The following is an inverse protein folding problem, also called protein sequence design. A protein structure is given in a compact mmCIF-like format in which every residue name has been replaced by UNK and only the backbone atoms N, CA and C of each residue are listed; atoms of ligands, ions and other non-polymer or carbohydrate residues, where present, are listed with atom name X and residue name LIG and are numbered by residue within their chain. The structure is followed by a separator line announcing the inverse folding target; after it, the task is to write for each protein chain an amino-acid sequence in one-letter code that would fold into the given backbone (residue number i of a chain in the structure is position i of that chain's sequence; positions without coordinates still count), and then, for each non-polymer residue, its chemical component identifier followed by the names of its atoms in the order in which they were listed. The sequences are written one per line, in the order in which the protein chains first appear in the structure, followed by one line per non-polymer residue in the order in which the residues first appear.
data_IF_846603009512
#
_entry.id   IF_846603009512
#
_cell.length_a   1.000
_cell.length_b   1.000
_cell.length_c   1.000
_cell.angle_alpha   90.00
_cell.angle_beta   90.00
_cell.angle_gamma   90.00
#
_symmetry.space_group_name_H-M   'P 1'
#
loop_
_entity.id
_entity.type
_entity.pdbx_description
1 polymer ?
#
# COMPACT_ATOMS: atom_id res chain seq x y z
N UNK A 1 23.63 -11.08 10.10
CA UNK A 1 24.22 -11.38 8.72
C UNK A 1 23.04 -12.11 7.87
N UNK A 2 22.66 -11.11 6.74
CA UNK A 2 21.53 -12.18 5.94
C UNK A 2 21.92 -12.72 4.67
N UNK A 3 22.71 -14.07 4.52
CA UNK A 3 22.85 -14.44 3.05
C UNK A 3 22.16 -13.92 2.03
N UNK A 4 22.64 -13.26 1.16
CA UNK A 4 22.01 -12.86 -0.18
C UNK A 4 21.63 -13.92 -1.08
N UNK A 5 20.84 -14.82 -1.57
CA UNK A 5 20.37 -15.97 -2.72
C UNK A 5 20.98 -14.80 -3.81
N UNK A 6 21.89 -15.29 -4.66
CA UNK A 6 22.27 -15.19 -5.97
C UNK A 6 21.95 -15.35 -6.84
N UNK A 7 21.17 -14.23 -7.63
CA UNK A 7 20.31 -14.19 -9.01
C UNK A 7 21.06 -13.22 -9.77
N UNK A 8 21.27 -13.64 -11.15
CA UNK A 8 23.04 -12.78 -11.48
C UNK A 8 21.63 -11.83 -12.67
N UNK A 9 20.68 -11.63 -12.94
CA UNK A 9 20.21 -11.08 -13.85
C UNK A 9 19.63 -9.20 -13.87
N UNK A 10 19.10 -9.87 -12.99
CA UNK A 10 18.79 -7.41 -12.60
C UNK A 10 19.79 -7.28 -11.97
N UNK A 11 20.40 -7.40 -11.18
CA UNK A 11 21.88 -6.91 -10.41
C UNK A 11 23.06 -6.41 -11.64
N UNK A 12 22.87 -7.43 -13.01
CA UNK A 12 23.87 -7.08 -13.72
C UNK A 12 23.60 -5.63 -14.84
N UNK A 13 22.59 -5.68 -14.86
CA UNK A 13 22.09 -4.31 -15.68
C UNK A 13 22.47 -2.90 -14.77
N UNK A 14 21.43 -3.12 -13.06
CA UNK A 14 22.03 -1.54 -12.65
C UNK A 14 23.03 -1.55 -12.03
N UNK A 15 23.87 -2.34 -11.92
CA UNK A 15 25.35 -1.78 -11.50
C UNK A 15 26.10 -1.85 -12.95
N UNK A 16 25.66 -2.44 -14.38
CA UNK A 16 26.16 -1.46 -15.45
C UNK A 16 25.95 0.23 -15.66
N UNK A 17 24.75 0.14 -14.95
CA UNK A 17 24.18 1.98 -15.43
C UNK A 17 24.58 2.78 -13.80
N UNK A 18 25.70 2.71 -12.97
CA UNK A 18 26.29 2.93 -12.18
C UNK A 18 27.45 4.43 -12.58
N UNK A 19 27.60 3.69 -13.66
CA UNK A 19 28.74 5.05 -13.92
C UNK A 19 27.75 5.95 -14.71
N UNK A 20 26.77 5.80 -15.49
CA UNK A 20 25.86 7.33 -16.08
C UNK A 20 25.14 7.45 -14.65
N UNK A 21 24.87 7.03 -13.41
CA UNK A 21 24.25 7.81 -12.55
C UNK A 21 25.16 8.63 -11.97
N UNK A 22 26.25 8.52 -11.28
CA UNK A 22 27.30 9.16 -10.89
C UNK A 22 27.08 10.18 -11.92
N UNK A 23 27.84 9.96 -13.08
CA UNK A 23 27.52 11.49 -14.14
C UNK A 23 26.19 12.13 -13.80
N UNK A 24 25.14 11.59 -13.68
CA UNK A 24 23.57 12.53 -13.62
C UNK A 24 23.69 13.13 -12.98
N UNK A 25 24.08 12.41 -11.36
CA UNK A 25 24.08 12.93 -10.25
C UNK A 25 25.32 14.44 -9.59
N UNK A 26 26.45 14.54 -10.94
CA UNK A 26 27.67 14.97 -11.02
C UNK A 26 28.60 14.14 -9.67
N UNK A 27 28.91 13.17 -9.18
CA UNK A 27 29.35 11.90 -8.79
C UNK A 27 28.95 12.51 -7.08
N UNK A 28 27.70 12.82 -6.75
CA UNK A 28 26.92 12.85 -5.43
C UNK A 28 26.95 11.64 -4.85
N UNK A 29 26.76 10.58 -5.37
CA UNK A 29 26.24 8.95 -5.41
C UNK A 29 27.39 8.00 -4.89
N UNK A 30 27.54 7.45 -4.60
CA UNK A 30 29.03 6.71 -3.83
C UNK A 30 28.13 5.54 -3.48
N UNK A 31 29.30 4.44 -3.70
CA UNK A 31 28.96 2.91 -2.82
C UNK A 31 28.04 2.57 -2.77
N UNK A 32 27.30 2.31 -4.20
CA UNK A 32 26.16 1.96 -4.45
C UNK A 32 26.01 0.27 -3.99
N UNK A 33 25.27 -0.61 -3.29
CA UNK A 33 25.20 -1.94 -2.87
C UNK A 33 23.99 -2.14 -3.40
N UNK A 34 23.30 -2.89 -4.29
CA UNK A 34 22.08 -3.54 -4.69
C UNK A 34 22.26 -4.32 -4.12
N UNK A 35 20.97 -4.50 -3.58
CA UNK A 35 20.19 -5.50 -2.79
C UNK A 35 18.82 -6.25 -3.76
N UNK A 36 18.20 -7.19 -3.59
CA UNK A 36 16.78 -7.51 -4.05
C UNK A 36 15.94 -8.26 -2.60
N UNK A 37 14.49 -7.57 -2.11
CA UNK A 37 14.05 -7.85 -1.41
C UNK A 37 12.97 -8.87 -1.85
N UNK A 38 12.56 -9.78 -0.95
CA UNK A 38 11.73 -10.85 -0.87
C UNK A 38 10.17 -10.07 -1.49
N UNK A 39 9.96 -9.27 -1.50
CA UNK A 39 8.81 -8.40 -1.78
C UNK A 39 8.78 -8.16 -3.51
N UNK A 40 9.92 -8.15 -3.75
CA UNK A 40 10.17 -7.27 -4.95
C UNK A 40 9.82 -8.13 -6.18
N UNK A 41 9.11 -7.89 -7.03
CA UNK A 41 8.62 -8.27 -7.87
C UNK A 41 8.56 -7.57 -9.36
N UNK A 42 9.10 -8.11 -10.44
CA UNK A 42 9.46 -7.45 -11.62
C UNK A 42 11.26 -7.11 -11.67
N UNK A 43 11.62 -6.40 -12.67
CA UNK A 43 12.82 -6.18 -12.71
C UNK A 43 13.17 -4.90 -12.49
N UNK A 44 12.66 -4.22 -11.38
CA UNK A 44 13.13 -2.83 -10.63
C UNK A 44 14.45 -3.92 -9.62
N UNK A 45 15.18 -2.73 -9.82
CA UNK A 45 16.86 -3.26 -8.60
C UNK A 45 16.69 -2.19 -7.59
N UNK A 46 16.91 -2.24 -6.34
CA UNK A 46 16.98 -1.31 -5.09
C UNK A 46 18.30 -1.67 -4.98
N UNK A 47 18.88 -0.19 -4.03
CA UNK A 47 20.48 -0.35 -3.66
C UNK A 47 20.39 0.67 -2.41
N UNK A 48 21.45 0.24 -1.87
CA UNK A 48 21.99 1.37 -0.55
C UNK A 48 23.30 2.00 -1.13
N UNK A 49 23.08 3.14 -1.00
CA UNK A 49 24.36 4.62 -1.64
C UNK A 49 24.47 5.50 -0.64
N UNK A 50 25.35 5.99 -0.63
CA UNK A 50 25.68 7.33 -0.04
C UNK A 50 25.89 8.39 -0.90
N UNK A 51 24.79 9.28 -0.31
CA UNK A 51 24.88 10.66 -0.95
C UNK A 51 25.66 11.58 -0.28
N UNK A 52 26.84 12.27 -0.87
CA UNK A 52 27.36 13.34 -0.62
C UNK A 52 27.19 14.76 -1.32
N UNK A 53 26.55 15.83 -0.97
CA UNK A 53 26.30 16.90 -1.10
C UNK A 53 26.90 18.22 0.05
N UNK A 54 27.81 19.12 -0.54
CA UNK A 54 28.58 20.04 0.61
C UNK A 54 29.00 19.51 1.39
N UNK A 55 29.38 18.96 1.34
CA UNK A 55 30.52 18.19 2.58
C UNK A 55 29.53 17.17 3.97
N UNK A 56 28.32 16.89 3.74
CA UNK A 56 27.75 16.27 4.51
C UNK A 56 27.20 15.14 3.25
N UNK A 57 27.82 13.85 4.19
CA UNK A 57 27.36 12.44 3.86
C UNK A 57 25.79 11.38 4.64
N UNK A 58 24.88 11.38 3.43
CA UNK A 58 23.87 10.62 4.05
C UNK A 58 24.06 9.12 3.15
N UNK A 59 22.90 8.05 4.15
CA UNK A 59 22.84 6.80 3.59
C UNK A 59 21.53 7.25 2.86
N UNK A 60 21.37 7.04 1.46
CA UNK A 60 20.19 6.37 0.87
C UNK A 60 19.80 5.28 0.20
N UNK A 61 18.62 5.26 0.02
CA UNK A 61 18.10 4.29 -1.30
C UNK A 61 18.05 4.73 -2.16
N UNK A 62 18.81 3.98 -3.27
CA UNK A 62 18.45 4.36 -5.12
C UNK A 62 17.15 3.39 -5.67
N UNK A 63 16.51 3.88 -6.50
CA UNK A 63 15.32 2.71 -6.87
C UNK A 63 15.65 3.40 -8.43
N UNK A 64 15.29 1.68 -9.30
CA UNK A 64 15.50 2.18 -10.65
C UNK A 64 14.99 0.42 -11.51
N UNK A 65 13.75 0.73 -12.75
CA UNK A 65 12.99 1.30 -12.89
C UNK A 65 12.52 1.81 -11.60
N UNK A 66 11.65 2.96 -11.53
CA UNK A 66 10.53 3.69 -10.78
C UNK A 66 9.07 3.84 -11.51
N UNK A 67 8.29 3.52 -11.11
CA UNK A 67 6.60 4.03 -11.99
C UNK A 67 6.99 5.59 -12.09
N UNK A 68 6.50 6.26 -12.82
CA UNK A 68 5.78 7.57 -13.02
C UNK A 68 5.21 7.98 -12.35
N UNK A 69 3.82 7.05 -11.87
CA UNK A 69 3.50 7.89 -10.18
C UNK A 69 4.19 7.88 -9.38
N UNK A 70 5.02 6.78 -8.81
CA UNK A 70 5.99 7.28 -7.72
C UNK A 70 6.36 8.14 -8.38
N UNK A 71 7.56 8.59 -8.83
CA UNK A 71 8.28 9.44 -9.37
C UNK A 71 7.91 10.97 -8.89
N UNK A 72 6.53 11.54 -9.66
CA UNK A 72 5.82 12.52 -9.59
C UNK A 72 4.96 13.39 -8.38
N UNK A 73 4.97 11.79 -7.45
CA UNK A 73 4.11 11.63 -6.50
C UNK A 73 5.34 11.98 -5.31
N UNK A 74 6.35 11.31 -5.37
CA UNK A 74 7.67 11.77 -4.38
C UNK A 74 7.94 13.03 -4.32
N UNK A 75 8.08 13.68 -5.96
CA UNK A 75 8.58 14.53 -6.03
C UNK A 75 7.73 16.14 -5.91
N UNK A 76 6.31 15.74 -6.00
CA UNK A 76 5.20 16.64 -5.26
C UNK A 76 4.60 16.79 -3.94
N UNK A 77 5.31 15.78 -2.83
CA UNK A 77 5.13 15.15 -2.00
C UNK A 77 6.64 15.75 -0.86
N UNK A 78 7.48 16.79 -1.73
CA UNK A 78 8.38 17.17 -0.80
C UNK A 78 8.67 18.54 -0.22
N UNK A 79 7.49 18.36 1.06
CA UNK A 79 7.24 19.44 2.35
C UNK A 79 8.45 19.24 3.16
N UNK A 80 8.26 20.28 4.00
CA UNK A 80 8.99 20.61 5.38
C UNK A 80 8.15 19.36 6.18
N UNK A 81 9.24 18.76 7.10
CA UNK A 81 8.30 17.19 8.04
C UNK A 81 7.41 16.34 7.14
N UNK A 82 7.39 16.29 5.69
CA UNK A 82 6.70 15.54 5.07
C UNK A 82 6.73 13.61 5.74
N UNK A 83 5.55 13.02 5.24
CA UNK A 83 5.12 12.03 5.60
C UNK A 83 5.57 11.16 4.16
N UNK A 84 6.35 11.51 3.47
CA UNK A 84 6.89 10.75 2.39
C UNK A 84 8.84 10.63 2.83
N UNK A 85 9.48 10.04 1.84
CA UNK A 85 10.66 10.12 1.59
C UNK A 85 10.98 11.61 1.46
N UNK A 86 12.56 12.23 1.90
CA UNK A 86 13.28 12.99 0.88
C UNK A 86 13.62 12.65 -0.07
N UNK A 87 13.45 13.40 -1.34
CA UNK A 87 14.13 12.98 -2.72
C UNK A 87 15.37 14.07 -2.43
N UNK A 88 16.83 12.91 -2.63
CA UNK A 88 17.50 13.83 -3.23
C UNK A 88 18.03 14.22 -4.46
N UNK A 89 17.56 13.26 -5.15
CA UNK A 89 17.59 13.32 -6.77
C UNK A 89 16.88 12.20 -7.50
N UNK A 90 16.47 12.72 -8.62
CA UNK A 90 15.71 11.74 -9.75
C UNK A 90 15.47 12.03 -11.17
N UNK A 91 15.51 10.87 -11.63
CA UNK A 91 15.20 11.69 -13.58
C UNK A 91 14.12 10.47 -14.19
N UNK A 92 14.15 10.90 -15.30
CA UNK A 92 13.06 10.29 -15.93
C UNK A 92 13.72 9.24 -17.08
N UNK A 93 14.97 9.66 -17.48
CA UNK A 93 15.82 8.80 -18.19
C UNK A 93 17.32 8.54 -17.63
N UNK A 94 17.47 7.27 -17.99
CA UNK A 94 19.04 7.29 -17.85
C UNK A 94 20.06 6.87 -18.47
N UNK A 95 21.10 7.28 -18.77
CA UNK A 95 21.91 6.86 -20.13
C UNK A 95 21.12 6.77 -21.44
N UNK A 96 20.11 7.79 -21.58
CA UNK A 96 19.26 8.22 -22.95
C UNK A 96 18.05 6.72 -22.62
N UNK A 97 17.94 5.46 -22.14
CA UNK A 97 16.63 4.90 -22.01
C UNK A 97 16.44 5.90 -21.10
N UNK A 98 14.45 5.31 -21.73
CA UNK A 98 13.44 5.87 -20.89
C UNK A 98 13.47 4.75 -19.93
N UNK A 99 14.25 5.27 -18.73
CA UNK A 99 14.30 4.66 -17.25
C UNK A 99 14.17 5.70 -16.30
N UNK A 100 13.27 5.56 -15.47
CA UNK A 100 13.07 6.16 -14.30
C UNK A 100 13.74 6.07 -13.16
N UNK A 101 14.36 7.01 -12.03
CA UNK A 101 14.86 6.81 -11.02
C UNK A 101 15.29 7.44 -10.26
N UNK A 102 15.15 7.41 -8.98
CA UNK A 102 15.44 8.33 -7.75
C UNK A 102 16.30 7.66 -6.78
N UNK A 103 16.68 8.94 -6.02
CA UNK A 103 17.22 8.72 -4.84
C UNK A 103 16.52 9.28 -3.46
N UNK A 104 16.49 8.53 -2.30
CA UNK A 104 15.42 8.75 -1.31
C UNK A 104 15.94 8.17 -0.16
N UNK A 105 16.11 9.36 0.76
CA UNK A 105 16.25 8.99 2.38
C UNK A 105 15.94 7.39 2.56
N UNK A 106 17.24 6.84 3.41
CA UNK A 106 17.09 5.67 3.79
C UNK A 106 16.43 5.61 5.48
N UNK A 107 15.36 4.83 5.49
CA UNK A 107 15.00 4.98 7.17
C UNK A 107 15.98 3.90 8.15
N UNK A 108 16.36 4.68 9.11
CA UNK A 108 17.03 3.49 9.81
C UNK A 108 15.97 2.65 10.69
N UNK A 109 14.30 2.97 10.48
CA UNK A 109 13.94 2.16 11.17
C UNK A 109 12.19 2.00 10.40
N UNK A 110 12.11 0.22 10.44
CA UNK A 110 11.31 -0.65 9.57
C UNK A 110 11.78 -1.25 8.62
N UNK A 111 10.54 -1.57 7.99
CA UNK A 111 9.54 -1.63 7.61
C UNK A 111 8.76 -1.92 9.37
N UNK A 112 7.55 -1.07 9.65
CA UNK A 112 6.45 -1.45 11.04
C UNK A 112 5.96 -2.74 11.42
N UNK A 113 6.03 -3.53 10.02
CA UNK A 113 5.37 -4.79 9.80
C UNK A 113 6.75 -5.96 10.56
N UNK A 114 7.87 -5.32 10.83
CA UNK A 114 8.93 -6.13 11.65
C UNK A 114 8.31 -6.75 12.96
N UNK A 115 8.18 -5.97 13.70
CA UNK A 115 7.34 -5.73 15.00
C UNK A 115 6.65 -5.31 15.17
N UNK A 116 5.88 -6.06 15.83
CA UNK A 116 4.13 -5.61 15.94
C UNK A 116 4.32 -5.04 17.49
N UNK A 117 3.54 -2.90 17.36
CA UNK A 117 3.19 -2.68 18.58
C UNK A 117 1.47 -2.04 18.10
N UNK A 118 0.99 -2.14 19.32
CA UNK A 118 -0.58 -1.64 19.15
C UNK A 118 -0.63 -0.48 18.67
N UNK A 119 -0.01 0.54 18.74
CA UNK A 119 0.46 1.96 18.32
C UNK A 119 0.77 1.73 16.84
N UNK A 120 0.92 0.75 16.41
CA UNK A 120 1.45 1.36 15.07
C UNK A 120 0.16 1.36 14.18
N UNK A 121 -0.61 1.20 13.88
CA UNK A 121 -1.94 0.93 13.01
C UNK A 121 -2.64 2.52 13.55
N UNK A 122 -2.62 2.91 15.25
CA UNK A 122 -2.46 4.59 15.53
C UNK A 122 -1.67 5.68 14.59
N UNK A 123 -0.19 5.00 14.82
CA UNK A 123 0.66 5.77 13.68
C UNK A 123 0.74 5.81 12.37
N UNK A 124 -0.10 4.93 12.01
CA UNK A 124 0.14 4.44 10.21
C UNK A 124 -1.34 5.54 9.97
N UNK A 125 -1.99 4.98 10.47
CA UNK A 125 -3.68 6.33 10.07
C UNK A 125 -3.01 7.52 10.19
N UNK A 126 -2.50 8.20 11.48
CA UNK A 126 -2.12 9.42 11.59
C UNK A 126 -1.20 9.90 10.17
N UNK A 127 -0.55 8.96 9.89
CA UNK A 127 0.57 9.45 8.50
C UNK A 127 -0.11 9.63 7.45
N UNK A 128 -1.64 8.30 7.17
CA UNK A 128 -2.20 8.44 6.03
C UNK A 128 -3.37 9.71 5.67
N UNK A 129 -3.84 10.02 7.26
CA UNK A 129 -4.39 11.26 6.95
C UNK A 129 -3.83 12.39 6.80
N UNK A 130 -2.27 12.49 7.67
CA UNK A 130 -1.57 14.05 6.78
C UNK A 130 -0.97 13.61 5.55
N UNK A 131 -0.95 12.42 4.80
CA UNK A 131 -0.58 12.30 3.28
C UNK A 131 -2.01 12.83 2.96
N UNK A 132 -2.95 12.55 2.74
CA UNK A 132 -4.44 13.13 2.05
C UNK A 132 -4.60 14.33 2.68
N UNK A 133 -4.11 15.18 4.10
CA UNK A 133 -4.03 16.68 3.83
C UNK A 133 -3.45 17.14 2.99
N UNK A 134 -2.09 16.79 3.05
CA UNK A 134 -0.77 17.38 2.57
C UNK A 134 -0.88 17.41 0.69
N UNK A 135 -1.03 16.24 0.30
CA UNK A 135 -1.63 16.09 -0.76
C UNK A 135 -3.17 16.83 -1.47
N UNK A 136 -3.96 17.60 -0.74
CA UNK A 136 -4.85 18.03 -0.73
C UNK A 136 -4.80 19.40 -1.12
N UNK A 137 -3.61 19.90 -1.27
CA UNK A 137 -3.26 21.16 -2.12
C UNK A 137 -3.15 21.05 -3.76
N UNK A 138 -3.61 19.52 -4.25
CA UNK A 138 -2.90 19.08 -5.62
C UNK A 138 -4.69 19.24 -6.33
N UNK A 139 -4.66 19.24 -7.17
CA UNK A 139 -6.57 19.05 -8.07
C UNK A 139 -6.46 18.13 -7.67
N UNK A 140 -7.65 17.32 -7.40
CA UNK A 140 -7.97 15.69 -7.59
C UNK A 140 -8.44 15.77 -9.58
N UNK A 141 -7.56 15.35 -10.27
CA UNK A 141 -7.80 15.70 -11.55
C UNK A 141 -8.50 13.73 -12.25
N UNK A 142 -8.00 12.81 -10.94
CA UNK A 142 -8.27 11.51 -11.73
C UNK A 142 -10.00 11.52 -11.74
N UNK A 143 -10.58 10.23 -12.14
CA UNK A 143 -11.41 9.49 -12.25
C UNK A 143 -11.11 8.10 -11.43
N UNK A 144 -12.30 8.21 -10.05
CA UNK A 144 -11.57 7.23 -9.33
C UNK A 144 -11.28 5.91 -9.54
N UNK A 145 -10.85 5.02 -8.75
CA UNK A 145 -10.21 3.62 -9.27
C UNK A 145 -11.55 2.65 -9.51
N UNK A 146 -11.74 1.99 -10.69
CA UNK A 146 -12.88 0.96 -10.60
C UNK A 146 -12.04 -0.52 -10.86
N UNK A 147 -12.52 -0.89 -9.94
CA UNK A 147 -12.25 -2.72 -9.95
C UNK A 147 -13.42 -3.28 -10.59
N UNK A 148 -13.13 -4.59 -11.77
CA UNK A 148 -13.88 -5.21 -12.71
C UNK A 148 -14.54 -6.70 -11.20
N UNK A 149 -15.64 -5.77 -10.27
CA UNK A 149 -15.53 -6.92 -8.89
C UNK A 149 -16.92 -8.33 -9.45
N UNK A 150 -17.25 -7.90 -10.80
CA UNK A 150 -17.76 -9.17 -11.74
C UNK A 150 -16.99 -10.08 -11.98
N UNK A 151 -15.87 -9.39 -12.47
CA UNK A 151 -14.34 -10.53 -12.68
C UNK A 151 -14.40 -11.41 -11.93
N UNK A 152 -13.79 -10.72 -10.77
CA UNK A 152 -12.91 -10.82 -9.98
C UNK A 152 -13.96 -11.87 -9.38
N UNK A 153 -15.25 -11.89 -8.90
CA UNK A 153 -16.21 -12.77 -8.22
C UNK A 153 -16.47 -14.10 -8.67
N UNK A 154 -15.90 -14.13 -9.91
CA UNK A 154 -16.64 -15.21 -11.24
C UNK A 154 -14.94 -16.01 -10.79
N UNK A 155 -13.99 -15.12 -10.53
CA UNK A 155 -12.57 -15.72 -10.57
C UNK A 155 -12.72 -16.47 -9.28
N UNK A 156 -13.21 -15.97 -8.03
CA UNK A 156 -13.08 -16.13 -7.09
C UNK A 156 -13.91 -17.12 -6.50
N UNK A 157 -14.69 -17.68 -7.45
CA UNK A 157 -15.78 -18.62 -7.28
C UNK A 157 -15.42 -20.06 -8.17
N UNK A 158 -14.59 -20.04 -9.28
CA UNK A 158 -13.99 -20.65 -9.75
C UNK A 158 -12.68 -21.14 -9.16
N UNK A 159 -11.73 -20.80 -8.67
CA UNK A 159 -10.87 -21.15 -7.83
C UNK A 159 -11.55 -21.61 -6.40
N UNK A 160 -12.52 -21.07 -5.94
CA UNK A 160 -12.98 -22.09 -4.95
C UNK A 160 -13.14 -23.51 -5.06
N UNK A 161 -14.28 -23.75 -6.27
CA UNK A 161 -14.57 -24.66 -7.03
C UNK A 161 -13.28 -25.70 -7.33
N UNK A 162 -12.11 -25.01 -7.90
CA UNK A 162 -11.19 -25.97 -8.21
C UNK A 162 -10.13 -26.53 -7.32
N UNK A 163 -9.69 -25.59 -6.40
CA UNK A 163 -8.54 -25.82 -5.39
C UNK A 163 -9.37 -26.27 -3.92
N UNK A 164 -10.79 -26.64 -3.70
CA UNK A 164 -11.01 -27.06 -2.58
C UNK A 164 -11.00 -26.74 -1.49
N UNK A 165 -11.23 -25.64 -1.25
CA UNK A 165 -10.53 -24.79 0.14
C UNK A 165 -11.46 -25.40 0.89
N UNK A 166 -11.44 -25.16 2.27
CA UNK A 166 -11.78 -25.08 3.50
C UNK A 166 -13.15 -24.70 3.39
N UNK A 167 -14.70 -25.19 4.24
CA UNK A 167 -15.75 -24.39 3.96
C UNK A 167 -16.52 -23.72 2.51
N UNK A 168 -15.89 -24.93 1.69
CA UNK A 168 -16.12 -24.41 0.45
C UNK A 168 -18.00 -24.23 0.07
N UNK A 169 -18.86 -25.35 1.15
CA UNK A 169 -19.66 -24.78 1.15
C UNK A 169 -20.84 -23.40 1.34
N UNK A 170 -19.83 -23.07 2.27
CA UNK A 170 -19.88 -21.56 3.03
C UNK A 170 -19.95 -20.83 1.81
N UNK A 171 -18.62 -20.51 1.35
CA UNK A 171 -18.35 -19.88 0.48
C UNK A 171 -19.22 -19.88 -0.49
N UNK A 172 -19.90 -21.02 -1.16
CA UNK A 172 -20.36 -21.11 -2.42
C UNK A 172 -22.27 -20.50 -1.80
N UNK A 173 -22.34 -20.63 -0.47
CA UNK A 173 -23.96 -20.22 -0.75
C UNK A 173 -23.26 -18.58 0.11
N UNK A 174 -22.37 -18.37 0.11
CA UNK A 174 -22.21 -16.12 0.37
C UNK A 174 -21.95 -15.87 -0.88
N UNK A 175 -21.47 -16.81 -1.77
CA UNK A 175 -21.01 -15.95 -3.37
C UNK A 175 -22.17 -15.65 -3.94
N UNK A 176 -23.12 -17.03 -3.82
CA UNK A 176 -24.41 -16.93 -4.48
C UNK A 176 -25.32 -15.80 -4.03
N UNK A 177 -25.58 -15.30 -2.92
CA UNK A 177 -26.26 -14.58 -2.53
C UNK A 177 -25.53 -13.16 -2.42
N UNK A 178 -24.11 -12.90 -2.46
CA UNK A 178 -23.62 -11.62 -3.10
C UNK A 178 -23.98 -11.62 -4.39
N UNK A 179 -23.65 -12.37 -5.44
CA UNK A 179 -24.23 -12.53 -6.71
C UNK A 179 -25.17 -12.09 -7.12
N UNK A 180 -26.44 -11.89 -6.14
CA UNK A 180 -27.67 -11.86 -6.22
C UNK A 180 -28.18 -10.40 -5.89
N UNK A 181 -26.97 -9.46 -5.34
CA UNK A 181 -26.89 -8.66 -4.82
C UNK A 181 -26.25 -7.43 -5.01
N UNK A 182 -25.22 -7.35 -6.18
CA UNK A 182 -23.54 -7.56 -6.45
C UNK A 182 -23.98 -5.72 -7.55
N UNK A 183 -24.88 -5.71 -7.97
CA UNK A 183 -25.46 -4.75 -8.49
C UNK A 183 -25.52 -3.68 -7.89
N UNK A 184 -26.21 -3.59 -6.67
CA UNK A 184 -26.95 -2.85 -5.66
C UNK A 184 -25.69 -2.33 -5.05
N UNK A 185 -24.97 -3.40 -4.33
CA UNK A 185 -23.70 -3.23 -4.11
C UNK A 185 -22.78 -2.08 -4.48
N UNK A 186 -22.18 -2.74 -5.74
CA UNK A 186 -21.86 -1.82 -6.62
C UNK A 186 -22.26 -0.03 -6.58
N UNK A 187 -23.39 0.05 -6.67
CA UNK A 187 -24.15 1.49 -6.87
C UNK A 187 -23.80 2.21 -6.05
N UNK A 188 -23.65 1.47 -4.41
CA UNK A 188 -23.12 2.29 -3.16
C UNK A 188 -21.66 2.24 -3.79
N UNK A 189 -20.56 1.55 -3.58
CA UNK A 189 -19.95 1.72 -4.02
C UNK A 189 -19.49 2.57 -4.40
N UNK A 190 -20.13 2.95 -5.62
CA UNK A 190 -19.49 3.80 -7.27
C UNK A 190 -20.31 5.46 -6.86
N UNK A 191 -21.34 5.04 -5.96
CA UNK A 191 -21.78 6.59 -5.37
C UNK A 191 -20.74 7.10 -4.41
N UNK A 192 -19.74 6.52 -3.81
CA UNK A 192 -18.71 6.89 -2.96
C UNK A 192 -18.50 8.28 -3.54
N UNK A 193 -17.77 9.44 -2.75
CA UNK A 193 -16.88 10.41 -2.97
C UNK A 193 -15.75 10.07 -3.38
N UNK A 194 -15.54 10.89 -4.58
CA UNK A 194 -13.44 10.51 -4.87
C UNK A 194 -13.45 11.80 -5.13
N UNK A 195 -12.98 12.82 -4.14
CA UNK A 195 -12.53 13.77 -3.75
C UNK A 195 -11.29 14.27 -3.53
N UNK A 196 -10.11 13.45 -2.60
CA UNK A 196 -8.82 13.33 -1.72
C UNK A 196 -7.75 12.05 -2.89
N UNK A 197 -6.86 12.53 -2.71
CA UNK A 197 -5.83 11.78 -3.02
C UNK A 197 -5.43 10.57 -1.79
N UNK A 198 -5.21 9.39 -2.29
CA UNK A 198 -5.10 8.20 -0.99
C UNK A 198 -3.88 7.43 -1.60
N UNK A 199 -3.24 6.97 -0.68
CA UNK A 199 -1.92 6.13 -0.51
C UNK A 199 -1.77 5.06 -1.56
N UNK A 200 -3.03 4.75 -1.69
CA UNK A 200 -3.53 3.55 -2.60
C UNK A 200 -2.91 2.09 -2.26
N UNK A 201 -1.64 1.46 -1.47
CA UNK A 201 -1.44 0.73 -0.50
C UNK A 201 -0.92 0.60 0.58
N UNK A 202 -1.63 1.20 1.35
CA UNK A 202 -1.62 1.64 2.90
C UNK A 202 -1.77 0.29 3.85
N UNK A 203 0.08 -0.34 3.89
CA UNK A 203 0.39 -0.96 4.81
C UNK A 203 1.49 -0.88 5.77
N UNK A 204 1.73 -2.22 6.63
CA UNK A 204 2.78 -2.34 7.60
C UNK A 204 4.26 -1.96 6.99
N UNK A 205 4.69 -2.47 5.63
CA UNK A 205 5.83 -2.75 4.66
C UNK A 205 5.63 -1.84 3.93
N UNK A 206 4.95 -0.30 3.80
CA UNK A 206 5.09 0.45 3.43
C UNK A 206 5.48 1.80 4.49
N UNK A 207 5.41 1.24 5.57
CA UNK A 207 5.54 2.45 6.69
C UNK A 207 6.75 2.21 7.69
N UNK A 208 7.56 3.36 7.60
CA UNK A 208 9.07 3.77 8.07
C UNK A 208 9.15 4.92 8.72
N UNK A 209 10.63 4.84 9.99
CA UNK A 209 10.11 5.79 11.11
C UNK A 209 11.98 6.28 10.81
N UNK A 210 11.59 7.61 10.91
CA UNK A 210 13.64 8.44 10.90
C UNK A 210 14.08 7.98 12.39
N UNK A 211 12.98 7.82 13.55
CA UNK A 211 14.07 7.56 14.77
C UNK A 211 13.32 6.06 15.60
N UNK A 212 13.74 5.96 16.77
CA UNK A 212 12.83 4.07 17.21
C UNK A 212 12.85 5.10 18.56
N UNK A 213 12.15 6.20 18.56
CA UNK A 213 10.90 6.72 19.94
C UNK A 213 9.66 5.91 19.06
N UNK A 214 8.82 5.23 20.61
CA UNK A 214 7.88 5.32 20.83
C UNK A 214 6.88 6.35 19.86
N UNK A 215 7.17 7.36 20.36
CA UNK A 215 6.49 8.12 19.09
C UNK A 215 6.69 8.68 18.10
N UNK A 216 7.50 8.35 17.37
CA UNK A 216 8.07 8.65 16.06
C UNK A 216 6.80 8.52 14.79
N UNK A 217 7.35 9.85 14.01
CA UNK A 217 6.26 9.97 12.99
C UNK A 217 6.50 8.67 12.00
N UNK A 218 5.60 8.32 11.37
CA UNK A 218 5.80 7.37 10.70
C UNK A 218 5.80 8.48 9.09
N UNK A 219 6.72 7.91 8.02
CA UNK A 219 6.77 8.00 6.58
C UNK A 219 6.36 6.92 5.98
N UNK A 220 5.79 7.12 4.92
CA UNK A 220 4.51 6.10 4.11
C UNK A 220 5.92 6.00 2.80
N UNK A 221 6.06 4.86 1.75
CA UNK A 221 7.05 4.63 0.92
C UNK A 221 6.13 3.89 0.16
N UNK A 222 6.59 4.39 -1.32
CA UNK A 222 6.17 3.25 -2.15
C UNK A 222 4.84 3.90 -2.69
N UNK A 223 4.81 5.03 -3.18
CA UNK A 223 3.78 5.81 -3.48
C UNK A 223 3.24 5.89 -5.32
N UNK A 224 3.61 4.35 -5.60
CA UNK A 224 3.33 3.52 -7.10
C UNK A 224 1.38 3.85 -7.27
N UNK A 225 0.73 3.47 -6.36
CA UNK A 225 -0.43 3.31 -6.06
C UNK A 225 -1.15 4.40 -5.87
N UNK A 226 -0.70 5.74 -5.58
CA UNK A 226 -1.66 7.03 -5.15
C UNK A 226 -2.39 7.20 -6.68
N UNK A 227 -3.85 7.33 -5.79
CA UNK A 227 -4.79 7.56 -6.70
C UNK A 227 -6.02 8.48 -5.86
N UNK A 228 -6.61 8.68 -6.92
CA UNK A 228 -7.57 9.92 -6.31
C UNK A 228 -9.17 9.12 -6.01
N UNK A 229 -9.39 8.80 -4.82
CA UNK A 229 -10.32 7.86 -3.94
C UNK A 229 -10.73 8.94 -3.02
N UNK A 230 -11.80 7.36 -1.98
CA UNK A 230 -12.29 7.63 -0.51
C UNK A 230 -11.70 6.95 0.02
N UNK A 231 -11.03 8.05 0.97
CA UNK A 231 -10.35 7.34 2.77
C UNK A 231 -10.53 6.01 3.23
N UNK A 232 -11.92 5.54 2.78
CA UNK A 232 -11.95 4.05 3.24
C UNK A 232 -11.29 3.28 2.58
N UNK A 233 -11.02 3.43 1.39
CA UNK A 233 -10.40 2.49 0.51
C UNK A 233 -8.87 1.93 1.43
N UNK A 234 -7.73 2.97 1.15
CA UNK A 234 -6.57 3.12 2.62
C UNK A 234 -6.80 2.25 4.28
N UNK A 235 -8.14 2.77 4.38
CA UNK A 235 -8.68 2.61 5.74
C UNK A 235 -8.75 0.74 6.25
N UNK A 236 -9.70 0.60 5.01
CA UNK A 236 -10.36 -0.99 4.95
C UNK A 236 -8.93 -2.03 4.66
N UNK A 237 -7.72 -1.66 3.58
CA UNK A 237 -6.80 -1.84 3.24
C UNK A 237 -5.96 -2.34 4.40
N UNK A 238 -5.70 -1.28 4.91
CA UNK A 238 -5.18 -1.57 5.98
C UNK A 238 -5.63 -2.55 7.05
N UNK A 239 -7.03 -2.24 7.41
CA UNK A 239 -7.66 -3.22 8.00
C UNK A 239 -7.59 -4.55 7.63
N UNK A 240 -7.37 -4.56 6.47
CA UNK A 240 -7.67 -6.11 5.62
C UNK A 240 -6.21 -7.46 6.39
N UNK A 241 -5.18 -6.56 5.67
CA UNK A 241 -3.56 -7.16 6.66
C UNK A 241 -3.58 -7.61 7.94
N UNK A 242 -5.00 -7.19 9.00
CA UNK A 242 -5.16 -7.89 10.54
C UNK A 242 -6.39 -8.85 9.99
N UNK A 243 -7.03 -9.50 9.06
CA UNK A 243 -7.96 -10.53 9.10
C UNK A 243 -7.38 -11.80 9.60
N UNK A 244 -6.61 -12.08 9.36
CA UNK A 244 -6.12 -13.24 10.05
C UNK A 244 -5.41 -13.34 11.48
N UNK A 245 -5.58 -12.03 12.29
CA UNK A 245 -4.98 -11.27 13.43
C UNK A 245 -6.09 -11.03 14.75
N UNK A 246 -7.67 -11.99 15.08
CA UNK A 246 -8.57 -11.77 15.69
C UNK A 246 -7.64 -10.58 17.13
N UNK A 247 -7.01 -10.82 17.34
CA UNK A 247 -6.52 -10.10 18.66
C UNK A 247 -6.30 -8.41 18.52
N UNK A 248 -5.12 -8.43 17.38
CA UNK A 248 -4.83 -7.00 16.81
C UNK A 248 -6.21 -6.48 15.94
N UNK A 249 -6.59 -6.95 15.31
CA UNK A 249 -7.98 -6.47 14.47
C UNK A 249 -8.71 -5.90 15.75
N UNK A 250 -9.33 -6.81 16.54
CA UNK A 250 -10.11 -6.07 17.91
C UNK A 250 -9.59 -4.88 18.64
N UNK A 251 -8.45 -4.77 19.13
CA UNK A 251 -7.16 -3.48 20.07
C UNK A 251 -7.22 -2.57 18.92
N UNK A 252 -6.73 -2.68 17.74
CA UNK A 252 -6.58 -1.47 17.23
C UNK A 252 -7.65 -1.04 15.85
N UNK A 253 -8.49 -1.69 15.87
CA UNK A 253 -9.66 -0.97 15.02
C UNK A 253 -9.40 0.25 13.73
N UNK A 254 -8.45 -0.51 13.18
CA UNK A 254 -7.96 0.60 11.82
C UNK A 254 -9.16 1.60 11.09
N UNK A 255 -10.01 0.49 10.83
CA UNK A 255 -11.02 1.81 10.02
C UNK A 255 -11.48 2.78 11.22
N UNK A 256 -11.80 3.19 12.73
CA UNK A 256 -11.95 3.63 13.52
C UNK A 256 -10.89 4.65 13.73
N UNK A 257 -9.79 4.21 13.87
CA UNK A 257 -8.64 4.88 14.22
C UNK A 257 -8.03 5.79 13.05
N UNK A 258 -8.60 5.31 11.72
CA UNK A 258 -8.33 6.32 10.58
C UNK A 258 -9.24 7.46 10.32
N UNK A 259 -10.80 6.84 10.84
CA UNK A 259 -11.54 8.35 11.02
C UNK A 259 -10.97 8.98 12.21
N UNK A 260 -10.52 8.80 13.93
CA UNK A 260 -9.98 9.53 14.65
C UNK A 260 -8.90 10.57 13.80
N UNK A 261 -7.90 9.88 13.27
CA UNK A 261 -6.27 10.60 12.65
C UNK A 261 -7.29 11.52 12.24
N UNK A 262 -8.38 11.22 11.04
CA UNK A 262 -8.85 12.50 10.01
C UNK A 262 -9.58 13.37 10.74
N UNK A 263 -10.75 12.87 11.98
CA UNK A 263 -10.93 14.44 12.34
C UNK A 263 -10.12 15.17 13.34
N UNK A 264 -8.86 14.46 14.35
CA UNK A 264 -7.98 15.44 14.37
C UNK A 264 -7.63 16.50 13.56
N UNK A 265 -7.22 16.18 12.59
CA UNK A 265 -6.99 16.93 11.63
C UNK A 265 -7.86 18.18 10.18
N UNK A 266 -8.92 17.89 11.48
CA UNK A 266 -10.23 18.64 10.60
C UNK A 266 -10.88 17.96 9.29
N UNK A 267 -10.70 17.01 8.61
CA UNK A 267 -11.10 16.35 8.00
C UNK A 267 -12.33 15.46 7.98
N UNK A 268 -13.49 15.79 6.54
CA UNK A 268 -14.15 14.83 6.79
C UNK A 268 -14.04 13.70 7.00
N UNK A 269 -15.38 12.98 7.50
CA UNK A 269 -16.03 11.83 8.06
C UNK A 269 -17.21 11.64 7.98
N UNK A 270 -17.89 11.15 7.07
CA UNK A 270 -18.85 10.99 7.08
C UNK A 270 -19.88 10.64 8.15
N UNK A 271 -20.98 11.01 8.45
CA UNK A 271 -21.76 10.15 10.03
C UNK A 271 -22.46 8.72 9.46
N UNK A 272 -22.40 8.31 8.40
CA UNK A 272 -23.31 6.87 8.13
C UNK A 272 -21.79 6.35 7.38
N UNK A 273 -20.83 6.19 7.43
CA UNK A 273 -19.65 5.35 6.99
C UNK A 273 -19.86 4.34 7.03
N UNK A 274 -20.59 3.59 7.82
CA UNK A 274 -19.96 2.15 8.15
C UNK A 274 -20.94 1.27 7.06
N UNK A 275 -21.91 1.74 6.11
CA UNK A 275 -22.46 0.80 5.01
C UNK A 275 -21.18 0.66 4.23
N UNK A 276 -21.18 2.07 3.54
CA UNK A 276 -19.84 1.94 2.66
C UNK A 276 -18.08 1.11 2.66
N UNK A 277 -17.67 1.15 3.94
CA UNK A 277 -17.02 0.26 5.06
C UNK A 277 -17.49 -1.26 4.59
N UNK A 278 -18.64 -1.80 5.31
CA UNK A 278 -18.99 -3.14 5.27
C UNK A 278 -19.49 -3.33 3.35
N UNK A 279 -19.99 -2.47 2.67
CA UNK A 279 -19.98 -2.97 1.37
C UNK A 279 -18.31 -3.13 0.65
N UNK A 280 -17.54 -2.30 1.17
CA UNK A 280 -15.73 -2.63 0.88
C UNK A 280 -15.28 -3.79 1.75
N UNK A 281 -15.40 -4.50 2.34
CA UNK A 281 -15.05 -5.50 3.56
C UNK A 281 -15.82 -6.34 2.55
N UNK A 282 -17.43 -6.69 2.38
CA UNK A 282 -18.05 -7.39 1.04
C UNK A 282 -17.09 -8.02 -0.30
N UNK A 283 -16.92 -6.99 -0.65
CA UNK A 283 -16.08 -6.85 -1.85
C UNK A 283 -14.62 -7.11 -2.02
N UNK A 284 -13.99 -6.78 -1.06
CA UNK A 284 -12.37 -7.64 -0.95
C UNK A 284 -12.74 -9.19 -0.02
N UNK A 285 -13.22 -8.88 0.77
CA UNK A 285 -13.21 -10.33 0.94
C UNK A 285 -13.64 -11.54 0.16
N UNK A 286 -14.77 -11.18 -0.40
CA UNK A 286 -15.68 -12.43 -1.73
C UNK A 286 -14.57 -12.96 -2.47
N UNK A 287 -13.81 -11.89 -3.19
CA UNK A 287 -12.70 -11.66 -4.45
C UNK A 287 -11.39 -12.28 -3.70
N UNK A 288 -11.02 -12.39 -2.21
CA UNK A 288 -10.10 -13.10 -2.00
C UNK A 288 -9.21 -14.28 -2.58
N UNK A 289 -10.46 -15.43 -2.71
CA UNK A 289 -9.85 -16.80 -3.19
C UNK A 289 -9.91 -16.36 -5.38
N UNK A 290 -9.86 -15.35 -5.69
CA UNK A 290 -9.05 -15.45 -6.86
C UNK A 290 -7.31 -14.86 -6.85
N UNK A 291 -6.96 -14.66 -5.71
CA UNK A 291 -5.70 -14.61 -5.34
C UNK A 291 -4.58 -15.54 -5.05
N UNK A 292 -5.41 -17.04 -4.84
CA UNK A 292 -4.57 -18.03 -4.18
C UNK A 292 -2.77 -17.91 -4.01
N UNK A 293 -2.40 -17.61 -5.06
CA UNK A 293 -0.95 -17.14 -4.99
C UNK A 293 -0.43 -16.33 -3.47
N UNK A 294 -1.33 -15.12 -3.68
CA UNK A 294 -1.20 -14.32 -2.75
C UNK A 294 -1.57 -15.04 -1.08
N UNK A 295 -2.98 -15.22 -1.15
CA UNK A 295 -3.95 -14.98 -0.36
C UNK A 295 -4.01 -16.66 -0.08
N UNK A 296 -4.10 -17.33 -0.17
CA UNK A 296 -4.01 -18.86 -0.39
C UNK A 296 -3.59 -19.36 1.18
N UNK A 297 -3.29 -18.92 2.05
CA UNK A 297 -3.08 -19.10 3.23
C UNK A 297 -4.83 -19.44 3.98
N UNK A 298 -4.95 -20.99 3.98
CA UNK A 298 -5.76 -21.33 4.80
C UNK A 298 -6.68 -20.70 6.28
N UNK A 299 -5.82 -20.00 7.04
CA UNK A 299 -5.87 -18.90 7.97
C UNK A 299 -6.90 -17.72 7.83
N UNK A 300 -6.33 -16.87 6.59
CA UNK A 300 -6.84 -16.10 6.24
C UNK A 300 -7.69 -15.96 5.40
N UNK A 301 -7.67 -17.55 4.19
CA UNK A 301 -9.33 -17.74 3.93
C UNK A 301 -10.47 -17.53 4.72
N UNK A 302 -9.84 -18.71 5.86
CA UNK A 302 -11.17 -18.87 6.95
C UNK A 302 -11.48 -17.41 7.48
N UNK A 303 -10.52 -16.45 7.61
CA UNK A 303 -10.81 -15.04 8.54
C UNK A 303 -11.45 -14.40 6.86
N UNK A 304 -11.51 -14.42 5.75
CA UNK A 304 -11.89 -14.00 5.04
C UNK A 304 -13.60 -14.04 4.87
N UNK A 305 -13.33 -15.20 5.22
CA UNK A 305 -15.13 -16.06 5.08
C UNK A 305 -15.92 -15.74 6.17
N UNK A 306 -15.36 -15.19 7.45
CA UNK A 306 -16.29 -14.74 8.42
C UNK A 306 -16.22 -13.20 7.93
N UNK A 307 -15.32 -12.22 7.52
CA UNK A 307 -15.21 -10.92 7.03
C UNK A 307 -16.57 -10.88 6.29
N UNK A 308 -16.61 -11.63 4.86
CA UNK A 308 -17.67 -11.58 4.03
C UNK A 308 -19.40 -12.00 4.82
N UNK A 309 -19.26 -12.85 5.56
CA UNK A 309 -20.33 -13.08 6.31
C UNK A 309 -20.74 -12.37 7.19
N UNK A 310 -20.24 -12.06 8.02
CA UNK A 310 -20.37 -10.63 8.82
C UNK A 310 -20.73 -9.51 8.18
N UNK A 311 -20.66 -9.00 6.94
CA UNK A 311 -20.53 -7.91 6.08
C UNK A 311 -21.54 -8.21 5.33
N UNK A 312 -22.40 -9.14 4.96
CA UNK A 312 -23.92 -10.05 4.73
C UNK A 312 -24.55 -9.38 5.86
N UNK A 313 -24.32 -9.91 6.48
CA UNK A 313 -25.12 -9.83 8.23
C UNK A 313 -25.75 -8.32 8.05
N UNK A 314 -24.52 -7.51 8.56
CA UNK A 314 -24.53 -5.78 8.68
C UNK A 314 -25.38 -5.25 7.83
N UNK A 315 -25.41 -5.52 6.11
CA UNK A 315 -25.91 -5.04 5.23
C UNK A 315 -27.20 -5.76 5.21
N UNK A 316 -27.87 -6.65 6.13
CA UNK A 316 -29.43 -6.86 5.86
C UNK A 316 -29.63 -7.46 4.52
N UNK A 317 -28.67 -8.64 4.42
CA UNK A 317 -28.69 -9.27 2.81
C UNK A 317 -29.41 -10.63 2.48
N UNK A 318 -28.67 -11.40 3.79
CA UNK A 318 -29.41 -12.40 4.18
C UNK A 318 -31.20 -13.15 3.77
#
# INVERSE_FOLDING_TARGET
MIESATSSIPSSLASSLEPALRKQTNNRIDKIHWFRTDWQRGGAATGFATWTDNGVSLEVVLKLPVNQCELQWTRKMQMPESVVPTLFASGEQLNGYDLTWMIIERFPIGPLGKHWENSNIERIANAAAQFTLSASKFEVDQTGRREDWSSLLTLAKKSVKENHIANESSWKKSHSLLTKKLDSLLEIWRGRRIDQWLHGDLHFANAMCRDNTPSAKVSLIDLAEVHAGHWIEDAVYLERQLWGHKSRLKSTKPVPTMATARKKLGMRVDDDYNNLVDVRRLLLAATAPAFMQSEGDPRYLASCLLQMQNALDRLHLK
#
